data_IF_293424955657
#
_entry.id   IF_293424955657
#
_cell.length_a   1.000
_cell.length_b   1.000
_cell.length_c   1.000
_cell.angle_alpha   90.00
_cell.angle_beta   90.00
_cell.angle_gamma   90.00
#
_symmetry.space_group_name_H-M   'P 1'
#
loop_
_entity.id
_entity.type
_entity.pdbx_description
1 polymer ?
#
# COMPACT_ATOMS: atom_id res chain seq x y z
N UNK A 1 -1.10 1.03 12.96
CA UNK A 1 0.33 1.48 13.22
C UNK A 1 -0.18 2.73 11.98
N UNK A 2 -0.14 4.31 11.90
CA UNK A 2 -0.30 5.21 10.98
C UNK A 2 0.55 4.72 9.90
N UNK A 3 0.01 4.58 9.00
CA UNK A 3 1.03 4.65 7.41
C UNK A 3 2.44 4.92 7.43
N UNK A 4 3.70 4.41 7.39
CA UNK A 4 4.98 4.84 7.20
C UNK A 4 4.66 5.76 6.01
N UNK A 5 4.15 6.82 5.59
CA UNK A 5 5.18 7.51 4.41
C UNK A 5 6.43 7.85 4.17
N UNK A 6 7.20 7.80 5.19
CA UNK A 6 8.47 7.97 5.42
C UNK A 6 9.81 7.04 4.49
N UNK A 7 9.12 6.12 4.71
CA UNK A 7 9.66 4.24 4.05
C UNK A 7 8.91 4.60 2.89
N UNK A 8 8.14 4.67 2.16
CA UNK A 8 7.05 4.92 0.39
C UNK A 8 8.06 6.32 -0.09
N UNK A 9 8.47 6.95 0.65
CA UNK A 9 9.25 8.10 0.01
C UNK A 9 10.67 7.60 -0.10
N UNK A 10 11.14 7.14 0.80
CA UNK A 10 12.41 6.32 0.76
C UNK A 10 12.47 5.41 -0.58
N UNK A 11 11.37 4.31 -0.73
CA UNK A 11 11.68 3.60 -1.47
C UNK A 11 11.31 4.04 -3.13
N UNK A 12 10.56 4.81 -3.40
CA UNK A 12 10.48 6.24 -4.41
C UNK A 12 11.86 6.47 -4.79
N UNK A 13 12.38 7.18 -3.98
CA UNK A 13 13.95 7.34 -3.99
C UNK A 13 14.69 6.50 -4.65
N UNK A 14 14.90 5.01 -3.69
CA UNK A 14 15.69 3.89 -4.41
C UNK A 14 15.45 4.04 -5.28
N UNK A 15 13.90 3.82 -5.83
CA UNK A 15 13.65 3.42 -7.49
C UNK A 15 14.19 4.50 -8.33
N UNK A 16 14.21 5.62 -8.18
CA UNK A 16 14.60 6.64 -9.07
C UNK A 16 15.56 6.92 -9.13
N UNK A 17 16.70 5.96 -8.17
CA UNK A 17 18.02 6.20 -8.06
C UNK A 17 18.70 5.42 -9.39
N UNK A 18 17.95 3.67 -8.91
CA UNK A 18 17.93 2.81 -9.52
C UNK A 18 17.76 3.05 -11.17
N UNK A 19 16.74 3.91 -11.42
CA UNK A 19 16.29 3.84 -13.04
C UNK A 19 17.52 5.24 -13.20
N UNK A 20 17.61 5.64 -13.03
CA UNK A 20 18.88 6.66 -12.44
C UNK A 20 20.06 6.32 -13.19
N UNK A 21 20.58 5.05 -12.77
CA UNK A 21 22.03 4.28 -13.40
C UNK A 21 21.63 3.44 -14.62
N UNK A 22 20.45 2.97 -15.52
CA UNK A 22 20.63 2.74 -16.59
C UNK A 22 20.50 3.57 -17.45
N UNK A 23 21.18 2.05 -18.62
CA UNK A 23 21.76 3.37 -20.13
C UNK A 23 20.34 3.50 -20.73
N UNK A 24 19.12 2.72 -20.58
CA UNK A 24 17.88 2.97 -21.36
C UNK A 24 16.68 3.12 -20.39
N UNK A 25 16.01 4.23 -20.59
CA UNK A 25 15.03 4.71 -20.13
C UNK A 25 13.77 3.24 -19.97
N UNK A 26 13.41 2.69 -19.12
CA UNK A 26 12.34 1.81 -18.59
C UNK A 26 11.23 2.19 -17.44
N UNK A 27 10.46 2.99 -18.96
CA UNK A 27 9.26 3.84 -18.31
C UNK A 27 8.17 2.34 -17.75
N UNK A 28 7.96 1.32 -17.69
CA UNK A 28 7.31 0.37 -17.47
C UNK A 28 7.47 -0.45 -16.49
N UNK A 29 8.83 -0.55 -16.07
CA UNK A 29 9.12 -1.12 -14.98
C UNK A 29 9.25 -0.11 -13.79
N UNK A 30 9.46 1.15 -14.07
CA UNK A 30 9.72 2.40 -13.44
C UNK A 30 7.76 2.37 -13.07
N UNK A 31 7.03 2.67 -13.37
CA UNK A 31 6.03 2.67 -13.39
C UNK A 31 5.20 0.75 -12.48
N UNK A 32 5.97 -0.23 -13.11
CA UNK A 32 5.59 -1.49 -11.90
C UNK A 32 5.93 -1.18 -10.72
N UNK A 33 7.36 -0.68 -10.48
CA UNK A 33 7.76 -0.64 -8.86
C UNK A 33 7.29 0.39 -8.19
N UNK A 34 6.77 1.45 -9.23
CA UNK A 34 5.87 2.50 -8.46
C UNK A 34 4.92 1.81 -7.99
N UNK A 35 4.05 1.43 -9.28
CA UNK A 35 2.70 0.88 -8.42
C UNK A 35 2.50 -0.44 -7.33
N UNK A 36 4.04 -1.14 -7.14
CA UNK A 36 4.20 -2.20 -6.39
C UNK A 36 4.62 -1.42 -4.73
N UNK A 37 5.73 -0.21 -4.52
CA UNK A 37 5.41 0.20 -3.84
C UNK A 37 4.36 0.85 -2.87
N UNK A 38 3.66 1.73 -3.58
CA UNK A 38 1.83 2.00 -3.39
C UNK A 38 1.23 1.05 -2.74
N UNK A 39 0.77 -0.31 -3.25
CA UNK A 39 0.18 -1.22 -3.22
C UNK A 39 0.42 -1.73 -1.81
N UNK A 40 2.36 -2.33 -1.55
CA UNK A 40 2.82 -2.45 -0.27
C UNK A 40 2.04 -1.26 0.82
N UNK A 41 2.17 -0.09 0.57
CA UNK A 41 2.18 1.02 1.59
C UNK A 41 0.49 0.99 2.04
N UNK A 42 -0.31 0.60 0.65
CA UNK A 42 -1.98 0.84 1.10
C UNK A 42 -2.05 -0.57 2.00
N UNK A 43 -1.41 -1.65 2.07
CA UNK A 43 -1.94 -2.80 2.46
C UNK A 43 -1.62 -2.56 4.14
N UNK A 44 -0.40 -1.94 4.19
CA UNK A 44 -0.14 -1.44 5.54
C UNK A 44 -1.49 -0.91 6.23
N UNK A 45 -2.20 -0.25 5.85
CA UNK A 45 -3.35 0.48 6.09
C UNK A 45 -3.88 -0.35 7.53
N UNK A 46 -4.09 -0.08 8.70
CA UNK A 46 -4.79 -0.35 9.82
C UNK A 46 -6.04 -0.27 9.56
N UNK A 47 -7.10 -1.19 9.69
CA UNK A 47 -8.51 -0.40 9.39
C UNK A 47 -8.99 -0.86 11.06
N UNK A 48 -9.19 0.54 11.97
CA UNK A 48 -9.79 0.96 13.04
C UNK A 48 -11.00 0.48 12.66
N UNK A 49 -11.31 -0.46 13.55
CA UNK A 49 -12.71 -0.34 14.31
C UNK A 49 -13.37 -0.62 15.36
N UNK A 50 -14.10 0.98 15.39
CA UNK A 50 -14.57 1.54 16.62
C UNK A 50 -15.77 0.46 17.57
N UNK A 51 -16.31 -0.54 16.84
CA UNK A 51 -17.23 -1.70 17.02
C UNK A 51 -16.99 -3.07 16.49
N UNK A 52 -17.10 -3.80 17.30
CA UNK A 52 -16.61 -5.38 17.10
C UNK A 52 -17.01 -5.86 15.89
N UNK A 53 -15.99 -6.22 14.83
CA UNK A 53 -16.72 -7.13 13.33
C UNK A 53 -17.85 -8.23 13.51
N UNK A 54 -19.31 -8.10 13.52
CA UNK A 54 -19.93 -9.34 14.30
C UNK A 54 -20.47 -9.57 12.86
N UNK A 55 -20.10 -11.16 12.38
CA UNK A 55 -20.82 -11.96 11.37
C UNK A 55 -22.16 -12.07 12.36
N UNK A 56 -23.24 -11.94 11.58
CA UNK A 56 -24.45 -12.69 11.98
C UNK A 56 -24.47 -14.43 12.22
N UNK A 57 -23.65 -14.97 11.93
CA UNK A 57 -23.67 -16.23 12.12
C UNK A 57 -22.49 -16.52 12.77
N UNK A 58 -21.39 -15.35 13.20
CA UNK A 58 -20.62 -15.98 14.57
C UNK A 58 -19.18 -16.66 13.76
N UNK A 59 -19.05 -16.32 12.20
CA UNK A 59 -17.75 -16.67 11.42
C UNK A 59 -16.67 -15.37 11.07
N UNK A 60 -16.18 -15.53 9.95
CA UNK A 60 -15.24 -14.92 9.57
C UNK A 60 -16.30 -13.95 8.88
N UNK A 61 -16.14 -12.75 9.29
CA UNK A 61 -17.01 -11.44 8.55
C UNK A 61 -15.49 -11.28 6.96
N UNK A 62 -16.58 -11.95 5.87
CA UNK A 62 -16.64 -11.70 4.65
C UNK A 62 -17.23 -10.03 3.91
N UNK A 63 -17.26 -9.30 3.14
CA UNK A 63 -18.12 -8.15 2.62
C UNK A 63 -17.32 -7.16 2.26
N UNK A 64 -17.46 -6.12 1.80
CA UNK A 64 -17.47 -4.83 0.83
C UNK A 64 -17.00 -3.94 2.02
N UNK A 65 -15.75 -3.36 2.57
CA UNK A 65 -15.74 -2.03 3.32
C UNK A 65 -16.28 -1.17 3.16
N UNK A 66 -17.44 -0.76 4.36
CA UNK A 66 -17.96 0.62 4.05
C UNK A 66 -17.24 1.33 5.07
N UNK A 67 -16.40 1.92 4.71
CA UNK A 67 -15.62 3.07 5.54
C UNK A 67 -14.14 3.62 4.90
N UNK A 68 -13.95 4.56 5.73
CA UNK A 68 -12.54 5.36 5.46
C UNK A 68 -11.23 4.71 6.14
N UNK A 69 -10.73 4.74 5.53
CA UNK A 69 -8.84 4.02 5.72
C UNK A 69 -8.57 5.10 6.36
N UNK A 70 -8.20 5.21 8.05
CA UNK A 70 -7.66 6.46 8.40
C UNK A 70 -5.59 6.42 8.73
#
# INVERSE_FOLDING_TARGET
MALNKADLKNNIIAIMQDMMTREETSIEEFAERLANAVDVYVKEAEIIYITGLTSATGGVVTGTFEGNLK
#
